data_IF_101095263720
#
_entry.id   IF_101095263720
#
_cell.length_a   1.000
_cell.length_b   1.000
_cell.length_c   1.000
_cell.angle_alpha   90.00
_cell.angle_beta   90.00
_cell.angle_gamma   90.00
#
_symmetry.space_group_name_H-M   'P 1'
#
loop_
_entity.id
_entity.type
_entity.pdbx_description
1 polymer ?
#
# COMPACT_ATOMS: atom_id res chain seq x y z
N UNK A 1 1.42 5.61 -26.71
CA UNK A 1 0.98 5.14 -26.07
C UNK A 1 0.03 5.08 -25.31
N UNK A 2 -1.23 4.84 -24.98
CA UNK A 2 -2.42 5.41 -24.32
C UNK A 2 -2.10 5.73 -22.70
N UNK A 3 -2.57 6.79 -22.62
CA UNK A 3 -1.70 7.64 -20.82
C UNK A 3 -2.66 6.39 -20.43
N UNK A 4 -3.88 6.00 -20.04
CA UNK A 4 -4.39 5.50 -19.46
C UNK A 4 -3.45 3.68 -18.81
N UNK A 5 -3.11 3.09 -19.75
CA UNK A 5 -2.52 2.05 -19.52
C UNK A 5 -0.81 2.73 -18.82
N UNK A 6 -0.71 3.82 -19.34
CA UNK A 6 0.45 4.22 -18.72
C UNK A 6 0.76 4.54 -17.16
N UNK A 7 -0.74 5.26 -16.37
CA UNK A 7 -1.15 5.47 -15.28
C UNK A 7 -1.27 3.92 -14.49
N UNK A 8 -2.45 3.07 -15.69
CA UNK A 8 -2.48 1.62 -14.28
C UNK A 8 -0.78 1.19 -14.15
N UNK A 9 0.22 1.05 -15.72
CA UNK A 9 1.54 0.77 -14.98
C UNK A 9 2.29 1.30 -13.87
N UNK A 10 2.27 2.44 -13.80
CA UNK A 10 3.04 3.52 -12.43
C UNK A 10 1.61 2.99 -11.27
N UNK A 11 1.10 2.89 -10.78
CA UNK A 11 0.24 1.92 -10.35
C UNK A 11 0.38 0.98 -9.96
N UNK A 12 0.56 0.09 -10.85
CA UNK A 12 1.08 -1.77 -10.34
C UNK A 12 2.24 -1.44 -9.98
N UNK A 13 3.54 -0.63 -10.22
CA UNK A 13 4.82 -0.43 -10.21
C UNK A 13 4.90 -0.18 -8.70
N UNK A 14 3.72 1.00 -8.00
CA UNK A 14 3.56 1.56 -6.85
C UNK A 14 3.73 0.46 -6.13
N UNK A 15 2.06 -0.32 -6.27
CA UNK A 15 1.66 -1.30 -5.44
C UNK A 15 3.20 -2.63 -5.10
N UNK A 16 4.36 -2.87 -6.26
CA UNK A 16 5.04 -3.72 -6.10
C UNK A 16 6.23 -3.10 -5.04
N UNK A 17 6.43 -1.69 -5.03
CA UNK A 17 7.54 -0.99 -4.31
C UNK A 17 6.85 -1.13 -2.81
N UNK A 18 5.84 -1.11 -2.44
CA UNK A 18 4.99 -1.38 -1.37
C UNK A 18 5.49 -2.88 -0.90
N UNK A 19 5.17 -3.04 -1.84
CA UNK A 19 5.38 -5.24 -1.90
C UNK A 19 6.75 -5.13 -0.91
N UNK A 20 7.88 -5.26 -2.02
CA UNK A 20 9.38 -4.80 -2.00
C UNK A 20 9.40 -4.64 -0.33
N UNK A 21 8.93 -3.17 -0.25
CA UNK A 21 9.28 -2.45 1.47
C UNK A 21 8.49 -3.27 2.33
N UNK A 22 7.81 -3.67 2.02
CA UNK A 22 6.75 -4.50 3.61
C UNK A 22 8.03 -5.70 3.70
N UNK A 23 8.28 -6.30 2.45
CA UNK A 23 8.87 -7.72 2.44
C UNK A 23 10.48 -7.91 3.37
N UNK A 24 11.17 -6.80 3.08
CA UNK A 24 11.92 -6.54 3.97
C UNK A 24 12.30 -6.30 5.16
N UNK A 25 10.98 -6.18 5.57
CA UNK A 25 10.91 -6.20 6.93
C UNK A 25 10.95 -7.47 7.80
N UNK A 26 10.63 -8.70 6.50
CA UNK A 26 10.71 -10.35 7.30
C UNK A 26 12.69 -10.52 6.98
N UNK A 27 13.27 -9.69 6.53
CA UNK A 27 14.83 -10.49 5.86
C UNK A 27 15.39 -9.44 7.02
N UNK A 28 14.98 -8.50 7.62
CA UNK A 28 15.61 -7.52 8.97
C UNK A 28 16.38 -8.22 10.02
N UNK A 29 15.78 -9.60 10.31
CA UNK A 29 16.15 -10.36 11.32
C UNK A 29 17.29 -11.32 11.04
N UNK A 30 16.94 -11.46 9.56
CA UNK A 30 17.99 -12.70 9.00
C UNK A 30 19.38 -11.68 8.51
N UNK A 31 19.24 -10.67 7.87
CA UNK A 31 20.39 -9.55 7.58
C UNK A 31 21.03 -9.40 9.19
N UNK A 32 20.66 -9.18 10.32
CA UNK A 32 21.46 -8.87 11.44
C UNK A 32 22.01 -10.37 12.13
N UNK A 33 21.57 -11.58 11.59
CA UNK A 33 22.55 -12.59 11.75
C UNK A 33 23.91 -12.83 10.49
N UNK A 34 23.64 -12.02 9.68
CA UNK A 34 24.43 -12.21 8.51
C UNK A 34 25.45 -11.37 8.82
N UNK A 35 25.31 -10.21 8.50
CA UNK A 35 26.13 -8.47 9.15
C UNK A 35 25.99 -7.52 9.00
N UNK A 36 26.35 -7.01 9.50
CA UNK A 36 25.92 -4.68 9.53
C UNK A 36 25.78 -4.62 7.80
N UNK A 37 26.26 -5.27 7.18
CA UNK A 37 26.66 -4.62 5.65
C UNK A 37 24.82 -5.15 5.49
N UNK A 38 24.59 -6.15 5.15
CA UNK A 38 23.08 -6.70 5.31
C UNK A 38 22.36 -5.87 6.34
N UNK A 39 22.09 -5.35 7.13
CA UNK A 39 21.21 -4.84 7.74
C UNK A 39 21.01 -3.34 6.94
N UNK A 40 22.32 -2.47 6.30
CA UNK A 40 21.85 -1.35 5.98
C UNK A 40 22.03 -1.97 4.43
N UNK A 41 22.07 -2.83 3.77
CA UNK A 41 21.15 -3.24 2.08
C UNK A 41 19.74 -3.38 2.73
N UNK A 42 19.25 -4.10 3.76
CA UNK A 42 17.54 -4.44 3.64
C UNK A 42 17.46 -3.01 4.05
N UNK A 43 17.57 -2.37 5.12
CA UNK A 43 17.44 -0.91 5.57
C UNK A 43 17.07 0.15 4.30
N UNK A 44 18.26 0.24 3.52
CA UNK A 44 18.02 0.83 1.96
C UNK A 44 17.17 0.43 1.18
N UNK A 45 16.94 -1.13 0.45
CA UNK A 45 15.44 -1.40 -0.02
C UNK A 45 14.49 -0.97 0.69
N UNK A 46 14.54 -1.15 2.20
CA UNK A 46 13.11 -0.26 3.05
C UNK A 46 12.79 0.90 2.46
N UNK A 47 13.30 1.98 3.01
CA UNK A 47 13.61 3.58 2.39
C UNK A 47 13.21 3.60 1.31
N UNK A 48 14.60 3.34 0.29
CA UNK A 48 13.87 3.09 -1.21
C UNK A 48 12.32 2.83 -1.95
N UNK A 49 12.20 1.67 -1.20
CA UNK A 49 11.04 1.28 -1.47
C UNK A 49 9.34 1.87 -0.89
N UNK A 50 10.05 2.31 0.09
CA UNK A 50 8.82 3.56 0.85
C UNK A 50 8.51 4.93 -0.23
N UNK A 51 9.72 5.46 -0.39
CA UNK A 51 10.30 6.37 -0.62
C UNK A 51 9.97 6.38 -2.37
N UNK A 52 10.14 5.58 -3.53
CA UNK A 52 9.37 5.25 -4.38
C UNK A 52 8.10 5.16 -4.86
N UNK A 53 7.56 4.27 -3.61
CA UNK A 53 6.44 3.78 -3.75
C UNK A 53 5.21 5.03 -3.56
N UNK A 54 5.66 6.13 -2.61
CA UNK A 54 5.04 7.64 -2.65
C UNK A 54 5.21 8.05 -3.96
N UNK A 55 6.83 8.20 -4.31
CA UNK A 55 6.46 9.00 -5.31
C UNK A 55 5.62 8.84 -6.54
N UNK A 56 5.40 7.43 -7.10
CA UNK A 56 5.04 7.08 -8.05
C UNK A 56 3.65 6.96 -7.83
N UNK A 57 2.56 6.89 -6.39
CA UNK A 57 1.71 6.74 -5.94
C UNK A 57 1.22 8.29 -6.29
N UNK A 58 2.11 9.36 -6.24
CA UNK A 58 1.61 11.10 -6.15
C UNK A 58 1.90 11.74 -7.67
N UNK A 59 2.61 11.00 -8.52
CA UNK A 59 2.55 10.84 -9.90
C UNK A 59 1.30 10.29 -10.54
N UNK A 60 0.71 9.49 -9.96
CA UNK A 60 -0.55 8.44 -10.35
C UNK A 60 -2.06 9.63 -10.10
N UNK A 61 -1.74 10.32 -8.71
CA UNK A 61 -2.94 10.65 -8.53
C UNK A 61 -2.76 12.29 -8.77
N UNK A 62 -1.50 12.86 -9.80
CA UNK A 62 -1.45 13.76 -10.19
C UNK A 62 -2.02 13.38 -11.61
N UNK A 63 -1.35 13.01 -12.17
CA UNK A 63 -1.72 12.35 -13.66
C UNK A 63 -3.49 12.52 -13.68
N UNK A 64 -3.71 11.63 -12.60
CA UNK A 64 -5.48 11.13 -12.68
C UNK A 64 -6.40 12.65 -12.28
N UNK A 65 -5.52 14.04 -11.64
CA UNK A 65 -6.10 14.83 -11.71
C UNK A 65 -6.41 15.62 -12.81
N UNK A 66 -5.20 15.49 -13.81
CA UNK A 66 -4.80 16.56 -14.78
C UNK A 66 -6.31 15.61 -16.07
N UNK A 67 -6.06 14.53 -15.93
CA UNK A 67 -7.07 14.02 -16.73
C UNK A 67 -8.33 14.55 -16.48
N UNK A 68 -8.78 14.66 -15.10
CA UNK A 68 -10.55 15.04 -15.44
C UNK A 68 -10.32 16.27 -15.38
N UNK A 69 -9.02 17.16 -14.84
CA UNK A 69 -9.71 18.31 -15.45
C UNK A 69 -9.52 18.74 -17.19
N UNK A 70 -9.15 18.20 -17.92
CA UNK A 70 -9.00 17.76 -19.03
C UNK A 70 -10.31 17.56 -20.00
N UNK A 71 -10.69 16.38 -18.97
CA UNK A 71 -11.82 15.98 -19.58
C UNK A 71 -13.28 16.62 -19.20
N UNK A 72 -13.39 17.78 -18.81
CA UNK A 72 -14.62 18.54 -17.90
C UNK A 72 -15.18 18.14 -16.66
N UNK A 73 -14.61 16.80 -16.41
CA UNK A 73 -15.20 15.90 -15.51
C UNK A 73 -14.86 16.00 -13.85
N UNK A 74 -14.51 17.12 -13.79
CA UNK A 74 -14.14 17.99 -12.78
C UNK A 74 -15.05 17.64 -11.15
N UNK A 75 -16.51 17.11 -11.67
CA UNK A 75 -17.64 16.97 -10.27
C UNK A 75 -17.90 15.78 -10.14
N UNK A 76 -17.21 14.57 -11.21
CA UNK A 76 -17.56 13.21 -11.41
C UNK A 76 -16.80 12.11 -10.18
N UNK A 77 -16.01 12.95 -9.18
CA UNK A 77 -15.28 12.59 -8.23
C UNK A 77 -15.29 13.08 -6.74
N UNK A 78 -15.93 14.40 -7.01
CA UNK A 78 -16.44 15.86 -6.13
C UNK A 78 -17.41 15.26 -5.53
N UNK A 79 -17.61 13.59 -5.52
CA UNK A 79 -18.39 13.31 -4.10
C UNK A 79 -18.53 13.32 -3.27
N UNK A 80 -19.11 13.82 -2.08
CA UNK A 80 -18.69 14.06 -0.67
C UNK A 80 -17.56 13.00 -0.08
N UNK A 81 -16.85 13.67 0.46
CA UNK A 81 -15.73 12.65 1.72
C UNK A 81 -17.29 12.27 2.66
N UNK A 82 -17.82 11.01 2.41
CA UNK A 82 -18.91 10.43 3.37
C UNK A 82 -17.58 9.60 4.24
N UNK A 83 -17.95 9.25 5.53
CA UNK A 83 -17.01 8.43 6.66
C UNK A 83 -17.55 6.98 5.58
N UNK A 84 -18.04 7.19 5.12
CA UNK A 84 -18.92 5.36 4.56
C UNK A 84 -17.99 4.84 3.23
N UNK A 85 -17.32 6.07 2.39
CA UNK A 85 -15.90 5.61 1.74
C UNK A 85 -14.51 5.96 2.62
N UNK A 86 -14.55 5.74 3.64
CA UNK A 86 -13.59 5.61 4.32
C UNK A 86 -13.57 4.46 4.71
N UNK A 87 -14.58 3.31 4.60
CA UNK A 87 -14.79 1.89 4.78
C UNK A 87 -14.93 0.89 3.78
N UNK A 88 -13.80 0.46 3.23
CA UNK A 88 -14.31 -1.04 3.09
C UNK A 88 -15.39 -0.97 1.17
N UNK A 89 -14.29 0.30 0.65
CA UNK A 89 -15.39 0.29 -0.51
C UNK A 89 -15.04 -0.68 -1.83
N UNK A 90 -13.83 -1.42 -1.79
CA UNK A 90 -13.52 -2.47 -2.56
C UNK A 90 -13.35 -3.89 -1.61
N UNK A 91 -13.71 -4.94 -2.62
CA UNK A 91 -13.62 -6.12 -1.89
C UNK A 91 -12.02 -6.44 -1.59
N UNK A 92 -10.72 -6.20 -2.13
CA UNK A 92 -9.17 -6.19 -1.66
C UNK A 92 -9.46 -5.01 -0.56
N UNK A 93 -9.85 -4.07 -0.51
CA UNK A 93 -9.69 -3.14 0.43
C UNK A 93 -10.65 -4.16 1.54
N UNK A 94 -11.67 -4.95 1.81
CA UNK A 94 -11.87 -5.43 2.74
C UNK A 94 -11.42 -6.49 3.26
N UNK A 95 -10.64 -6.97 2.41
CA UNK A 95 -9.59 -8.50 2.70
C UNK A 95 -8.81 -7.50 3.23
N UNK A 96 -7.39 -6.71 3.25
CA UNK A 96 -6.79 -6.07 3.54
C UNK A 96 -7.36 -5.33 4.47
N UNK A 97 -8.19 -4.41 4.87
CA UNK A 97 -8.17 -3.78 5.46
C UNK A 97 -8.82 -4.96 7.69
N UNK A 98 -9.74 -5.94 7.36
CA UNK A 98 -9.72 -6.95 8.43
C UNK A 98 -8.19 -7.41 8.31
N UNK A 99 -7.62 -7.75 7.63
CA UNK A 99 -6.16 -8.62 7.95
C UNK A 99 -5.22 -7.43 8.69
N UNK A 100 -5.19 -6.18 8.23
CA UNK A 100 -4.82 -5.27 8.98
C UNK A 100 -4.82 -4.92 10.56
N UNK A 101 -6.58 -4.89 10.65
CA UNK A 101 -7.09 -4.62 12.13
C UNK A 101 -7.28 -6.12 13.07
N UNK A 102 -6.86 -7.44 12.32
CA UNK A 102 -7.03 -8.29 13.51
C UNK A 102 -5.66 -8.74 13.30
N UNK A 103 -4.70 -8.01 12.24
CA UNK A 103 -3.26 -7.99 12.57
C UNK A 103 -2.65 -7.29 13.91
N UNK A 104 -3.14 -6.32 13.77
CA UNK A 104 -2.47 -4.75 14.50
C UNK A 104 -3.57 -5.21 16.34
N UNK A 105 -4.14 -5.98 16.39
CA UNK A 105 -4.79 -6.56 17.68
C UNK A 105 -4.29 -7.43 17.95
N UNK A 106 -3.74 -8.12 17.32
CA UNK A 106 -2.64 -9.43 17.46
C UNK A 106 -1.59 -8.67 18.06
N UNK A 107 -0.59 -7.71 17.47
CA UNK A 107 0.63 -7.01 17.69
C UNK A 107 0.40 -6.60 19.00
N UNK A 108 -0.88 -5.72 19.18
CA UNK A 108 -1.06 -4.95 19.97
C UNK A 108 -1.03 -6.08 21.45
N UNK A 109 -1.92 -7.29 21.40
CA UNK A 109 -1.61 -8.37 22.77
C UNK A 109 -0.35 -8.95 22.67
N UNK A 110 0.11 -9.03 22.02
CA UNK A 110 1.63 -9.63 22.20
C UNK A 110 2.65 -8.31 22.18
N UNK A 111 2.87 -7.44 22.37
CA UNK A 111 3.30 -6.34 22.80
C UNK A 111 3.03 -5.80 24.84
N UNK A 112 1.76 -6.02 25.08
CA UNK A 112 1.13 -6.08 26.40
C UNK A 112 1.35 -7.26 27.40
N UNK A 113 1.65 -8.32 26.67
CA UNK A 113 1.95 -9.74 27.25
C UNK A 113 3.00 -10.16 27.01
N UNK A 114 3.82 -11.34 27.76
CA UNK A 114 4.62 -11.95 27.91
C UNK A 114 4.89 -12.79 26.91
N UNK A 115 4.22 -12.81 26.23
CA UNK A 115 3.53 -13.85 25.16
C UNK A 115 4.70 -13.23 23.76
N UNK A 116 6.12 -12.58 23.73
CA UNK A 116 6.09 -12.14 23.01
C UNK A 116 7.78 -13.15 22.55
N UNK A 117 7.08 -13.71 21.13
CA UNK A 117 7.89 -14.88 20.31
C UNK A 117 8.70 -13.73 19.20
N UNK A 118 9.46 -13.12 18.97
CA UNK A 118 10.26 -12.54 18.55
C UNK A 118 10.41 -12.57 17.04
N UNK A 119 10.40 -13.89 15.99
CA UNK A 119 9.77 -14.23 15.03
C UNK A 119 8.34 -13.83 14.79
N UNK A 120 7.67 -14.43 15.68
CA UNK A 120 5.63 -14.14 15.03
C UNK A 120 6.10 -12.68 14.93
N UNK A 121 6.30 -11.73 15.99
CA UNK A 121 5.92 -10.31 15.69
C UNK A 121 6.60 -9.53 14.68
N UNK A 122 7.67 -10.07 14.51
CA UNK A 122 8.04 -9.99 12.76
C UNK A 122 7.05 -10.17 11.66
N UNK A 123 6.73 -11.47 11.80
CA UNK A 123 5.67 -11.83 10.44
C UNK A 123 4.57 -10.97 10.54
N UNK A 124 3.41 -10.88 12.04
CA UNK A 124 2.89 -10.13 12.22
C UNK A 124 2.88 -8.55 12.24
N UNK A 125 4.20 -7.83 12.27
CA UNK A 125 4.06 -6.43 11.67
C UNK A 125 4.58 -6.37 10.41
N UNK A 126 5.31 -7.46 9.50
CA UNK A 126 5.32 -7.29 8.13
C UNK A 126 3.89 -7.50 7.64
N UNK A 127 3.44 -8.63 7.92
CA UNK A 127 1.30 -8.98 7.84
C UNK A 127 0.86 -7.24 7.61
N UNK A 128 0.81 -6.48 9.27
CA UNK A 128 0.12 -5.17 9.45
C UNK A 128 0.41 -4.25 8.29
N UNK A 129 1.87 -3.91 8.21
CA UNK A 129 2.53 -3.13 7.66
C UNK A 129 1.95 -3.42 5.71
N UNK A 130 1.81 -4.62 5.34
CA UNK A 130 1.68 -4.66 3.58
C UNK A 130 0.04 -4.80 3.66
N UNK A 131 -0.77 -5.20 4.91
CA UNK A 131 -1.81 -5.26 4.60
C UNK A 131 -2.28 -3.41 4.77
N UNK A 132 -1.93 -2.66 5.77
CA UNK A 132 -2.21 -1.10 5.77
C UNK A 132 -1.87 -0.90 4.53
N UNK A 133 -1.04 -0.76 3.59
CA UNK A 133 -0.59 -0.13 2.57
C UNK A 133 -1.49 -0.54 1.70
N UNK A 134 -1.68 -1.93 1.22
CA UNK A 134 -2.57 -2.48 0.54
C UNK A 134 -4.02 -2.15 0.39
N UNK A 135 -4.75 -1.66 1.61
CA UNK A 135 -5.69 -0.96 2.03
C UNK A 135 -6.11 -0.05 1.70
N UNK A 136 -4.56 1.26 2.09
CA UNK A 136 -4.78 2.57 1.20
C UNK A 136 -4.76 2.54 0.10
N UNK A 137 -3.95 1.55 -0.82
CA UNK A 137 -4.33 1.45 -2.32
C UNK A 137 -4.99 1.03 -3.13
N UNK A 138 -5.82 0.10 -2.57
CA UNK A 138 -6.63 -0.30 -2.92
C UNK A 138 -8.42 0.15 -2.68
N UNK A 139 -7.77 1.19 -1.46
CA UNK A 139 -9.39 1.70 -1.24
C UNK A 139 -9.02 3.65 -1.78
N UNK A 140 -8.42 3.58 -2.17
CA UNK A 140 -8.03 4.95 -2.96
C UNK A 140 -8.81 5.32 -4.12
N UNK A 141 -8.96 6.57 -4.57
CA UNK A 141 -9.38 7.32 -5.49
C UNK A 141 -9.00 6.22 -6.88
N UNK A 142 -7.77 6.27 -6.72
CA UNK A 142 -6.61 6.21 -7.89
C UNK A 142 -7.45 4.38 -8.25
N UNK A 143 -6.84 3.91 -7.65
CA UNK A 143 -7.32 2.47 -7.67
C UNK A 143 -8.82 2.06 -8.60
N UNK A 144 -9.90 2.98 -7.67
CA UNK A 144 -11.20 3.22 -8.61
C UNK A 144 -11.39 4.02 -9.94
N UNK A 145 -10.24 4.37 -10.61
CA UNK A 145 -10.26 5.25 -11.60
C UNK A 145 -9.99 4.41 -12.35
N UNK A 146 -8.78 3.54 -12.13
CA UNK A 146 -8.13 2.41 -12.88
C UNK A 146 -8.88 1.03 -13.13
N UNK A 147 -10.01 0.68 -11.81
CA UNK A 147 -11.09 -0.40 -12.40
C UNK A 147 -12.53 0.15 -12.95
N UNK A 148 -12.59 1.20 -13.17
CA UNK A 148 -13.77 1.76 -14.28
C UNK A 148 -13.08 2.41 -15.79
N UNK A 149 -11.76 2.42 -15.94
CA UNK A 149 -11.07 2.54 -17.28
C UNK A 149 -11.34 1.16 -17.78
N UNK A 150 -11.30 0.15 -16.61
CA UNK A 150 -10.84 -1.00 -17.34
C UNK A 150 -12.34 -1.80 -17.41
N UNK A 151 -13.22 -1.11 -16.89
CA UNK A 151 -14.76 -1.82 -16.97
C UNK A 151 -15.61 -1.16 -18.22
N UNK A 152 -14.86 -0.28 -18.37
CA UNK A 152 -15.61 1.11 -19.69
C UNK A 152 -14.78 0.65 -20.84
N UNK A 153 -14.64 -0.25 -21.12
CA UNK A 153 -13.86 -0.73 -22.34
C UNK A 153 -14.42 -2.02 -22.64
#
# INVERSE_FOLDING_TARGET
MNKSKQIEKTFRFSVTCFSVMSLSILFMPMASLLSKTAVIFVGCVFWLGLTTGFVTLFSVNKARKEYMKKMGNANFFKGKKSLKNLFFTTFLSKIFGSVAIIGFLTLSVMLFTNLRFEYVSIVTLFLVVFSLCMYCIFNGKNYKYIKQLREGK
#
